data_IF_485337593616
#
_entry.id   IF_485337593616
#
_cell.length_a   1.000
_cell.length_b   1.000
_cell.length_c   1.000
_cell.angle_alpha   90.00
_cell.angle_beta   90.00
_cell.angle_gamma   90.00
#
_symmetry.space_group_name_H-M   'P 1'
#
loop_
_entity.id
_entity.type
_entity.pdbx_description
1 polymer ?
#
# COMPACT_ATOMS: atom_id res chain seq x y z
N UNK A 1 25.40 77.59 33.87
CA UNK A 1 25.01 76.79 32.91
C UNK A 1 26.04 75.37 33.11
N UNK A 2 24.39 74.67 33.46
CA UNK A 2 24.78 72.77 33.41
C UNK A 2 24.69 72.25 32.37
N UNK A 3 25.33 71.49 31.99
CA UNK A 3 25.62 70.59 31.05
C UNK A 3 24.60 69.00 31.31
N UNK A 4 23.42 69.11 30.37
CA UNK A 4 23.31 67.75 30.19
C UNK A 4 23.74 66.57 30.18
N UNK A 5 23.73 65.49 30.83
CA UNK A 5 23.83 64.14 30.53
C UNK A 5 24.05 63.75 29.50
N UNK A 6 24.38 63.43 28.15
CA UNK A 6 24.22 62.13 26.85
C UNK A 6 23.74 61.10 27.61
N UNK A 7 22.54 60.51 26.89
CA UNK A 7 22.72 58.91 27.49
C UNK A 7 22.85 57.99 26.84
N UNK A 8 24.12 57.50 27.43
CA UNK A 8 24.91 56.25 26.68
C UNK A 8 24.36 55.00 26.06
N UNK A 9 24.48 54.57 24.62
CA UNK A 9 23.70 53.81 23.84
C UNK A 9 24.00 52.19 24.89
N UNK A 10 22.61 51.94 25.05
CA UNK A 10 22.58 50.21 25.12
C UNK A 10 22.94 49.66 24.51
N UNK A 11 24.06 49.15 25.14
CA UNK A 11 24.75 47.81 24.21
C UNK A 11 24.09 46.63 24.92
N UNK A 12 23.11 45.98 24.12
CA UNK A 12 22.26 44.57 23.87
C UNK A 12 23.73 43.81 23.75
N UNK A 13 23.63 42.72 24.46
CA UNK A 13 24.51 41.77 24.80
C UNK A 13 24.57 41.09 23.05
N UNK A 14 25.06 40.73 22.29
CA UNK A 14 25.04 39.95 21.02
C UNK A 14 24.38 38.63 20.79
N UNK A 15 24.06 38.17 22.29
CA UNK A 15 23.51 37.07 22.36
C UNK A 15 21.88 36.94 22.12
N UNK A 16 21.52 38.01 22.62
CA UNK A 16 20.13 38.37 22.30
C UNK A 16 19.40 38.59 21.21
N UNK A 17 20.55 39.35 20.11
CA UNK A 17 20.11 39.11 18.78
C UNK A 17 19.98 38.05 18.03
N UNK A 18 21.16 37.28 18.15
CA UNK A 18 21.34 35.88 18.03
C UNK A 18 19.82 34.73 18.31
N UNK A 19 19.72 34.82 19.56
CA UNK A 19 18.46 34.46 20.20
C UNK A 19 16.88 34.85 19.75
N UNK A 20 17.04 35.91 19.62
CA UNK A 20 15.83 36.65 18.46
C UNK A 20 15.81 36.12 17.31
N UNK A 21 16.59 36.38 16.47
CA UNK A 21 17.15 35.78 15.37
C UNK A 21 16.52 33.77 14.95
N UNK A 22 17.25 33.11 15.92
CA UNK A 22 16.82 31.84 16.29
C UNK A 22 15.14 31.58 16.31
N UNK A 23 14.65 32.40 17.33
CA UNK A 23 13.45 32.19 17.20
C UNK A 23 12.61 32.84 16.38
N UNK A 24 12.81 33.66 15.69
CA UNK A 24 11.98 34.30 14.35
C UNK A 24 12.41 33.48 13.23
N UNK A 25 12.59 32.34 13.06
CA UNK A 25 13.42 31.67 12.07
C UNK A 25 12.31 30.42 12.48
N UNK A 26 12.37 30.15 13.61
CA UNK A 26 11.58 28.73 14.31
C UNK A 26 10.57 29.07 13.91
N UNK A 27 9.79 30.29 14.03
CA UNK A 27 8.51 30.52 14.00
C UNK A 27 7.71 30.71 12.55
N UNK A 28 8.84 31.10 11.40
CA UNK A 28 8.41 31.60 10.10
C UNK A 28 8.35 30.10 9.72
N UNK A 29 9.25 29.29 10.18
CA UNK A 29 9.12 27.74 9.86
C UNK A 29 7.92 26.98 9.60
N UNK A 30 7.57 27.27 11.23
CA UNK A 30 5.90 26.57 11.74
C UNK A 30 5.15 26.92 11.02
N UNK A 31 4.95 28.36 10.21
CA UNK A 31 3.75 28.54 9.34
C UNK A 31 3.92 28.02 8.01
N UNK A 32 5.41 27.74 7.31
CA UNK A 32 5.46 27.47 6.00
C UNK A 32 4.90 25.85 6.19
N UNK A 33 5.06 24.78 7.41
CA UNK A 33 5.23 23.74 7.20
C UNK A 33 3.73 23.40 7.16
N UNK A 34 2.33 24.44 7.49
CA UNK A 34 0.92 24.02 7.50
C UNK A 34 0.97 24.26 5.91
N UNK A 35 1.42 25.05 5.19
CA UNK A 35 0.65 25.51 3.46
C UNK A 35 1.48 24.35 2.92
N UNK A 36 2.69 23.74 3.04
CA UNK A 36 3.12 22.36 2.34
C UNK A 36 2.08 21.34 2.72
N UNK A 37 1.64 21.04 4.11
CA UNK A 37 0.98 20.06 4.08
C UNK A 37 -0.25 19.79 3.86
N UNK A 38 -0.95 21.37 3.33
CA UNK A 38 -2.17 21.22 2.99
C UNK A 38 -2.19 21.32 1.23
N UNK A 39 -0.99 21.34 0.62
CA UNK A 39 -1.11 20.51 -0.66
C UNK A 39 -0.62 19.66 -1.58
N UNK A 40 -0.09 18.80 -0.32
CA UNK A 40 0.11 17.44 -1.24
C UNK A 40 -0.89 16.42 -0.81
N UNK A 41 -2.22 16.93 -0.34
CA UNK A 41 -3.60 16.15 -0.48
C UNK A 41 -4.37 15.97 -2.24
N UNK A 42 -3.81 16.63 -2.99
CA UNK A 42 -3.98 15.85 -3.93
C UNK A 42 -4.01 14.76 -5.21
N UNK A 43 -4.89 14.17 -4.90
CA UNK A 43 -4.77 12.80 -5.12
C UNK A 43 -4.69 12.79 -6.49
N UNK A 44 -3.98 11.18 -6.96
CA UNK A 44 -3.61 11.23 -8.24
C UNK A 44 -5.04 10.29 -8.82
N UNK A 45 -5.16 10.93 -9.76
CA UNK A 45 -6.70 10.63 -10.48
C UNK A 45 -6.04 8.98 -11.34
N UNK A 46 -6.62 8.49 -10.80
CA UNK A 46 -6.27 7.03 -11.09
C UNK A 46 -7.20 6.08 -12.11
N UNK A 47 -6.99 6.55 -13.49
CA UNK A 47 -8.48 5.89 -14.56
C UNK A 47 -8.20 4.31 -14.20
N UNK A 48 -9.52 3.73 -13.77
CA UNK A 48 -9.84 2.48 -13.56
C UNK A 48 -9.73 1.78 -14.91
N UNK A 49 -8.80 1.42 -15.72
CA UNK A 49 -8.91 1.18 -17.21
C UNK A 49 -9.98 -0.25 -16.72
N UNK A 50 -11.30 0.13 -17.04
CA UNK A 50 -12.21 -0.61 -17.56
C UNK A 50 -12.31 -1.40 -18.98
N UNK A 51 -12.10 -2.42 -19.43
CA UNK A 51 -11.73 -3.11 -20.71
C UNK A 51 -13.32 -3.09 -20.73
N UNK A 52 -13.82 -2.58 -21.61
CA UNK A 52 -15.46 -2.93 -22.16
C UNK A 52 -15.46 -4.28 -22.86
N UNK A 53 -16.10 -5.39 -22.94
CA UNK A 53 -16.10 -6.30 -23.22
C UNK A 53 -16.45 -7.37 -22.61
N UNK A 54 -18.37 -7.59 -22.59
CA UNK A 54 -19.01 -8.99 -22.48
C UNK A 54 -18.35 -10.32 -21.67
N UNK A 55 -18.06 -10.14 -20.25
CA UNK A 55 -17.51 -10.67 -18.87
C UNK A 55 -18.92 -10.83 -18.00
N UNK A 56 -19.82 -11.67 -18.42
CA UNK A 56 -20.74 -11.74 -16.98
C UNK A 56 -19.68 -11.87 -15.51
N UNK A 57 -20.05 -10.01 -15.37
CA UNK A 57 -19.45 -9.71 -13.63
C UNK A 57 -20.87 -10.12 -13.22
N UNK A 58 -20.72 -11.26 -12.64
CA UNK A 58 -21.80 -11.96 -11.45
C UNK A 58 -21.43 -10.65 -10.54
N UNK A 59 -22.33 -9.46 -10.02
CA UNK A 59 -22.02 -8.57 -9.12
C UNK A 59 -22.73 -9.70 -7.60
N UNK A 60 -21.86 -8.19 -6.47
CA UNK A 60 -21.74 -9.17 -5.12
C UNK A 60 -23.70 -8.94 -4.83
N UNK A 61 -23.88 -9.87 -4.09
CA UNK A 61 -25.05 -9.82 -3.77
C UNK A 61 -26.46 -10.85 -3.59
N UNK A 62 -26.29 -11.24 -5.21
CA UNK A 62 -27.37 -12.77 -5.45
C UNK A 62 -26.52 -13.63 -6.26
N UNK A 63 -26.76 -14.62 -5.63
CA UNK A 63 -26.72 -16.03 -6.63
C UNK A 63 -27.19 -16.39 -7.75
N UNK A 64 -26.86 -16.47 -8.56
CA UNK A 64 -26.94 -16.51 -9.86
C UNK A 64 -28.27 -17.88 -10.17
N UNK A 65 -29.64 -17.82 -10.42
CA UNK A 65 -30.38 -18.77 -10.53
C UNK A 65 -30.05 -19.73 -11.23
N UNK A 66 -29.08 -20.01 -12.45
CA UNK A 66 -28.63 -20.91 -13.20
C UNK A 66 -27.04 -20.57 -13.44
N UNK A 67 -26.48 -21.86 -13.45
CA UNK A 67 -25.13 -22.13 -13.50
C UNK A 67 -24.32 -21.73 -14.82
N UNK A 68 -23.63 -20.94 -15.00
CA UNK A 68 -22.96 -20.29 -16.07
C UNK A 68 -22.68 -21.47 -16.93
N UNK A 69 -22.45 -21.13 -18.44
CA UNK A 69 -22.47 -22.41 -19.38
C UNK A 69 -20.52 -22.98 -19.33
N UNK A 70 -20.58 -23.29 -20.37
CA UNK A 70 -19.06 -23.84 -20.32
C UNK A 70 -17.86 -23.04 -20.50
N UNK A 71 -18.38 -22.06 -20.62
CA UNK A 71 -17.27 -20.60 -21.09
C UNK A 71 -16.98 -20.73 -19.52
N UNK A 72 -15.35 -19.89 -19.32
CA UNK A 72 -14.74 -19.72 -18.43
C UNK A 72 -15.78 -18.02 -18.05
N UNK A 73 -16.70 -17.58 -16.59
CA UNK A 73 -16.59 -17.10 -16.32
C UNK A 73 -15.57 -16.05 -15.23
N UNK A 74 -16.04 -14.49 -15.34
CA UNK A 74 -15.37 -13.82 -14.36
C UNK A 74 -15.72 -13.45 -13.02
N UNK A 75 -15.13 -14.17 -11.89
CA UNK A 75 -15.67 -14.07 -10.69
C UNK A 75 -14.67 -13.35 -9.66
N UNK A 76 -15.48 -12.95 -8.47
CA UNK A 76 -14.76 -12.76 -7.21
C UNK A 76 -14.83 -13.40 -6.09
N UNK A 77 -13.86 -13.34 -5.40
CA UNK A 77 -13.91 -13.90 -3.79
C UNK A 77 -14.96 -14.09 -3.14
N UNK A 78 -16.10 -12.96 -3.27
CA UNK A 78 -17.66 -12.51 -2.65
C UNK A 78 -18.36 -13.63 -3.28
N UNK A 79 -18.26 -13.82 -4.86
CA UNK A 79 -19.41 -15.09 -5.46
C UNK A 79 -18.98 -16.36 -5.37
N UNK A 80 -17.17 -16.59 -5.52
CA UNK A 80 -17.38 -17.75 -5.10
C UNK A 80 -17.70 -18.45 -3.50
N UNK A 81 -17.50 -17.52 -2.30
CA UNK A 81 -17.43 -18.05 -1.65
C UNK A 81 -19.38 -17.77 -0.93
N UNK A 82 -20.18 -16.96 -1.45
CA UNK A 82 -21.51 -16.98 -1.60
C UNK A 82 -22.18 -18.13 -2.54
N UNK A 83 -21.63 -17.96 -3.20
CA UNK A 83 -22.59 -18.80 -4.25
C UNK A 83 -21.71 -19.74 -4.69
N UNK A 84 -20.72 -20.67 -3.92
CA UNK A 84 -19.92 -21.77 -4.28
C UNK A 84 -20.52 -23.39 -5.04
N UNK A 85 -21.73 -23.25 -4.71
CA UNK A 85 -22.06 -24.84 -5.11
C UNK A 85 -22.92 -24.42 -6.69
N UNK A 86 -22.91 -23.37 -6.70
CA UNK A 86 -23.27 -23.26 -8.59
C UNK A 86 -22.42 -23.13 -9.17
N UNK A 87 -21.14 -22.51 -8.95
CA UNK A 87 -19.77 -22.72 -9.20
C UNK A 87 -19.12 -24.06 -9.59
N UNK A 88 -19.81 -24.71 -8.97
CA UNK A 88 -18.48 -26.26 -8.49
C UNK A 88 -18.44 -26.84 -9.73
N UNK A 89 -17.00 -27.10 -9.86
CA UNK A 89 -16.42 -27.79 -11.25
C UNK A 89 -16.62 -26.63 -12.41
N UNK A 90 -17.03 -25.95 -12.08
CA UNK A 90 -17.43 -24.95 -13.52
C UNK A 90 -16.11 -23.92 -13.76
N UNK A 91 -15.69 -23.85 -15.21
CA UNK A 91 -14.22 -23.04 -15.30
C UNK A 91 -14.82 -21.45 -15.28
N UNK A 92 -13.81 -20.60 -14.45
CA UNK A 92 -13.96 -19.37 -13.66
C UNK A 92 -12.22 -18.43 -13.97
N UNK A 93 -12.70 -17.30 -14.50
CA UNK A 93 -11.50 -16.34 -14.19
C UNK A 93 -11.66 -15.69 -13.31
N UNK A 94 -10.21 -15.88 -12.54
CA UNK A 94 -10.24 -14.99 -11.02
C UNK A 94 -9.11 -14.07 -11.10
N UNK A 95 -9.10 -12.82 -11.10
CA UNK A 95 -8.13 -11.72 -10.68
C UNK A 95 -7.60 -11.21 -9.58
N UNK A 96 -6.42 -11.59 -9.02
CA UNK A 96 -6.19 -10.53 -7.75
C UNK A 96 -4.64 -10.65 -7.88
N UNK A 97 -4.11 -9.88 -6.26
CA UNK A 97 -2.73 -10.15 -5.81
C UNK A 97 -2.57 -11.26 -5.57
N UNK A 98 -1.41 -12.06 -6.02
CA UNK A 98 -0.94 -12.90 -5.17
C UNK A 98 -0.36 -12.96 -3.79
N UNK A 99 -0.71 -13.08 -2.54
CA UNK A 99 -0.21 -12.79 -1.50
C UNK A 99 0.28 -14.45 -0.26
N UNK A 100 0.62 -14.09 0.74
CA UNK A 100 1.66 -15.07 1.98
C UNK A 100 2.04 -16.13 1.52
N UNK A 101 2.86 -16.20 0.12
CA UNK A 101 3.99 -16.94 -0.01
C UNK A 101 3.72 -17.91 -1.26
N UNK A 102 4.26 -19.03 -2.18
CA UNK A 102 4.09 -19.85 -2.90
C UNK A 102 4.27 -21.19 -2.44
N UNK A 103 3.62 -22.02 -2.02
CA UNK A 103 3.59 -23.07 -1.47
C UNK A 103 4.28 -24.69 -2.33
N UNK A 104 5.49 -24.86 -2.63
CA UNK A 104 5.61 -25.90 -3.70
C UNK A 104 5.40 -27.06 -2.93
N UNK A 105 4.75 -28.26 -3.98
CA UNK A 105 4.35 -29.36 -3.92
C UNK A 105 4.86 -29.96 -4.83
N UNK A 106 5.87 -29.54 -5.45
CA UNK A 106 6.23 -30.36 -6.87
C UNK A 106 6.10 -30.15 -8.04
N UNK A 107 4.41 -31.15 -8.32
CA UNK A 107 3.74 -30.83 -9.94
C UNK A 107 3.19 -29.33 -9.31
N UNK A 108 2.69 -29.16 -8.37
CA UNK A 108 1.75 -27.87 -8.38
C UNK A 108 2.32 -27.16 -6.87
N UNK A 109 1.69 -25.70 -7.07
CA UNK A 109 2.27 -25.07 -5.77
C UNK A 109 0.81 -24.10 -5.50
N UNK A 110 0.67 -24.08 -4.01
CA UNK A 110 -0.75 -23.58 -3.72
C UNK A 110 0.12 -21.74 -3.53
N UNK A 111 -1.38 -20.89 -3.79
CA UNK A 111 -1.16 -19.24 -3.51
C UNK A 111 -2.28 -19.16 -2.89
N UNK A 112 -2.27 -17.99 -2.25
CA UNK A 112 -3.54 -17.19 -1.92
C UNK A 112 -3.63 -15.94 -2.57
N UNK A 113 -4.46 -15.62 -3.36
CA UNK A 113 -5.23 -14.74 -4.60
C UNK A 113 -6.14 -14.06 -4.04
N UNK A 114 -5.78 -12.52 -3.61
CA UNK A 114 -7.02 -11.80 -3.30
C UNK A 114 -7.64 -10.71 -4.47
N UNK A 115 -8.70 -10.44 -4.21
CA UNK A 115 -9.08 -9.53 -5.21
C UNK A 115 -9.83 -8.60 -4.81
N UNK A 116 -9.62 -8.19 -3.66
CA UNK A 116 -10.12 -6.86 -2.82
C UNK A 116 -9.50 -5.15 -3.12
N UNK A 117 -9.97 -4.90 -2.45
CA UNK A 117 -9.71 -3.26 -2.93
C UNK A 117 -8.46 -2.84 -2.49
N UNK A 118 -7.58 -3.20 -1.63
CA UNK A 118 -6.04 -3.40 -1.71
C UNK A 118 -5.18 -3.50 -2.81
N UNK A 119 -5.63 -4.62 -3.25
CA UNK A 119 -5.22 -5.58 -4.85
C UNK A 119 -5.45 -4.88 -5.95
N UNK A 120 -6.29 -4.24 -6.06
CA UNK A 120 -6.78 -3.76 -7.29
C UNK A 120 -6.84 -2.33 -7.72
N UNK A 121 -7.45 -1.61 -6.30
CA UNK A 121 -8.30 -0.09 -6.94
C UNK A 121 -7.05 0.54 -5.58
N UNK A 122 -6.66 0.30 -4.58
CA UNK A 122 -6.95 1.73 -3.60
C UNK A 122 -5.05 1.23 -2.94
N UNK A 123 -4.63 -0.10 -3.29
CA UNK A 123 -3.19 -0.27 -3.40
C UNK A 123 -2.99 -0.86 -2.04
N UNK A 124 -2.18 -1.40 -1.50
CA UNK A 124 -1.98 -1.84 -0.31
C UNK A 124 -2.21 -1.14 0.86
N UNK A 125 -2.36 -1.92 1.88
CA UNK A 125 -2.78 -1.00 3.12
C UNK A 125 -1.42 -0.24 4.14
N UNK A 126 -0.32 -0.51 3.88
CA UNK A 126 0.64 0.70 3.81
C UNK A 126 0.52 2.11 3.25
N UNK A 127 0.27 2.13 2.35
CA UNK A 127 -0.03 3.32 1.14
C UNK A 127 -1.31 3.73 1.29
N UNK A 128 -2.38 2.69 1.39
CA UNK A 128 -3.86 3.08 1.78
C UNK A 128 -4.11 3.58 2.78
N UNK A 129 -4.82 5.07 2.57
CA UNK A 129 -5.35 6.15 3.47
C UNK A 129 -7.13 5.85 4.55
N UNK A 130 -7.54 4.72 3.53
CA UNK A 130 -8.64 4.55 4.15
C UNK A 130 -8.79 3.42 4.09
N UNK A 131 -9.93 2.37 5.14
CA UNK A 131 -10.12 0.95 5.42
C UNK A 131 -11.16 1.31 4.15
N UNK A 132 -11.45 0.20 3.53
CA UNK A 132 -12.58 -0.37 2.50
C UNK A 132 -12.46 -2.12 2.68
N UNK A 133 -13.37 -2.45 2.62
CA UNK A 133 -13.99 -4.23 1.98
C UNK A 133 -12.96 -5.10 3.24
N UNK A 134 -13.06 -6.38 2.30
CA UNK A 134 -12.44 -6.91 3.07
C UNK A 134 -10.74 -7.61 2.17
N UNK A 135 -10.42 -8.36 3.10
CA UNK A 135 -9.23 -8.56 2.67
C UNK A 135 -9.76 -10.23 2.39
N UNK A 136 -10.55 -10.92 1.51
CA UNK A 136 -10.54 -12.07 1.24
C UNK A 136 -9.34 -12.84 -0.05
N UNK A 137 -9.36 -13.74 0.60
CA UNK A 137 -8.24 -14.29 -0.07
C UNK A 137 -8.98 -16.16 -0.51
N UNK A 138 -8.95 -16.60 -2.10
CA UNK A 138 -8.97 -17.41 -2.42
C UNK A 138 -7.46 -18.08 -2.97
N UNK A 139 -7.51 -19.55 -2.27
CA UNK A 139 -6.81 -20.54 -2.74
C UNK A 139 -6.84 -20.64 -4.19
N UNK A 140 -5.26 -21.04 -4.73
CA UNK A 140 -4.87 -21.26 -6.17
C UNK A 140 -4.26 -22.06 -6.19
N UNK A 141 -4.28 -23.72 -6.37
CA UNK A 141 -3.58 -24.45 -6.90
C UNK A 141 -3.15 -24.39 -8.51
N UNK A 142 -1.67 -24.13 -8.83
CA UNK A 142 -1.32 -23.65 -9.97
C UNK A 142 -0.24 -25.13 -10.21
N UNK A 143 0.21 -25.43 -11.79
CA UNK A 143 0.92 -25.70 -12.00
C UNK A 143 2.78 -25.39 -11.39
N UNK A 144 3.68 -26.03 -10.84
CA UNK A 144 4.96 -25.50 -10.56
C UNK A 144 5.38 -24.82 -11.47
N UNK A 145 5.59 -25.00 -12.89
CA UNK A 145 6.20 -24.60 -13.99
C UNK A 145 5.69 -23.24 -13.81
N UNK A 146 4.75 -22.96 -13.44
CA UNK A 146 4.00 -21.48 -13.29
C UNK A 146 4.38 -20.87 -12.18
N UNK A 147 4.17 -21.40 -11.66
CA UNK A 147 4.78 -20.75 -9.62
C UNK A 147 6.08 -19.88 -9.94
N UNK A 148 7.24 -20.21 -10.94
CA UNK A 148 8.40 -19.68 -10.99
C UNK A 148 8.23 -18.38 -11.84
N UNK A 149 7.16 -17.73 -12.41
CA UNK A 149 7.24 -16.33 -13.15
C UNK A 149 6.24 -15.56 -11.98
N UNK A 150 5.64 -15.71 -10.88
CA UNK A 150 5.41 -15.26 -9.95
C UNK A 150 6.49 -14.41 -8.84
N UNK A 151 7.29 -13.61 -9.08
CA UNK A 151 8.42 -12.94 -8.87
C UNK A 151 8.30 -12.66 -6.92
N UNK A 152 7.05 -11.86 -7.17
CA UNK A 152 6.97 -10.82 -6.18
C UNK A 152 5.55 -11.39 -5.03
N UNK A 153 5.03 -12.03 -4.43
CA UNK A 153 4.23 -12.37 -3.50
C UNK A 153 4.24 -10.79 -2.39
N UNK A 154 2.84 -10.52 -2.46
CA UNK A 154 2.02 -9.48 -1.11
C UNK A 154 2.63 -9.59 0.15
N UNK A 155 3.31 -8.88 1.53
CA UNK A 155 3.66 -8.85 2.47
C UNK A 155 3.66 -7.29 2.80
N UNK A 156 4.20 -7.22 3.95
CA UNK A 156 3.83 -6.24 4.60
C UNK A 156 5.26 -5.14 4.01
N UNK A 157 6.04 -5.25 3.32
CA UNK A 157 6.91 -4.54 2.42
C UNK A 157 7.00 -5.20 1.19
N UNK A 158 5.78 -5.81 0.44
CA UNK A 158 5.85 -5.92 -0.90
C UNK A 158 3.95 -5.93 -1.47
N UNK A 159 4.11 -4.89 -2.94
CA UNK A 159 2.68 -5.19 -3.27
C UNK A 159 3.11 -6.36 -3.59
N UNK A 160 2.10 -7.46 -3.71
CA UNK A 160 2.18 -8.83 -4.53
C UNK A 160 1.94 -8.36 -6.24
N UNK A 161 2.26 -9.52 -7.18
CA UNK A 161 1.91 -9.59 -8.44
C UNK A 161 0.58 -9.64 -8.33
N UNK A 162 -0.19 -8.70 -9.23
CA UNK A 162 -1.97 -9.09 -10.30
C UNK A 162 -1.57 -9.94 -10.96
N UNK A 163 -2.24 -11.47 -10.77
CA UNK A 163 -2.29 -12.51 -11.52
C UNK A 163 -3.46 -12.23 -12.07
N UNK A 164 -4.03 -13.36 -12.95
CA UNK A 164 -5.13 -13.65 -13.84
C UNK A 164 -5.22 -14.90 -13.71
N UNK A 165 -6.03 -15.95 -13.47
CA UNK A 165 -5.86 -17.30 -13.06
C UNK A 165 -7.66 -17.53 -13.73
N UNK A 166 -7.08 -18.61 -14.30
CA UNK A 166 -8.05 -19.16 -15.47
C UNK A 166 -8.48 -20.95 -15.09
N UNK A 167 -9.25 -21.41 -14.85
CA UNK A 167 -9.14 -23.02 -14.12
C UNK A 167 -10.63 -22.95 -13.69
N UNK A 168 -10.66 -24.38 -12.64
CA UNK A 168 -11.82 -24.97 -12.56
C UNK A 168 -12.23 -24.84 -10.75
N UNK A 169 -13.32 -23.86 -10.42
CA UNK A 169 -13.93 -23.85 -8.85
C UNK A 169 -14.11 -25.00 -8.55
N UNK A 170 -13.55 -25.73 -7.40
CA UNK A 170 -13.82 -26.74 -6.54
C UNK A 170 -14.65 -26.64 -5.30
N UNK A 171 -15.72 -26.71 -4.64
CA UNK A 171 -15.86 -26.59 -3.84
C UNK A 171 -15.34 -27.33 -2.56
N UNK A 172 -15.09 -28.50 -2.76
CA UNK A 172 -14.31 -29.17 -1.79
C UNK A 172 -13.69 -30.46 -2.91
N UNK A 173 -11.58 -30.97 -2.50
CA UNK A 173 -11.36 -32.02 -2.93
C UNK A 173 -10.79 -32.80 -1.83
N UNK A 174 -11.16 -34.23 -2.34
CA UNK A 174 -10.41 -34.97 -1.46
C UNK A 174 -8.72 -34.84 -1.45
N UNK A 175 -8.23 -34.67 -2.16
CA UNK A 175 -6.77 -34.84 -2.79
C UNK A 175 -6.23 -33.44 -2.30
N UNK A 176 -6.88 -32.57 -1.64
CA UNK A 176 -6.59 -31.14 -1.14
C UNK A 176 -6.93 -30.64 0.12
N UNK A 177 -7.22 -31.69 0.99
CA UNK A 177 -7.91 -31.63 2.13
C UNK A 177 -9.12 -31.21 2.78
N UNK A 178 -9.91 -31.19 1.35
CA UNK A 178 -11.31 -31.08 1.14
C UNK A 178 -11.30 -29.16 1.24
N UNK A 179 -10.48 -28.43 1.35
CA UNK A 179 -10.82 -27.18 0.96
C UNK A 179 -11.39 -26.40 0.14
N UNK A 180 -11.75 -25.60 -0.54
CA UNK A 180 -12.22 -24.77 -1.91
C UNK A 180 -11.03 -24.13 -2.46
N UNK A 181 -11.25 -24.22 -3.73
CA UNK A 181 -9.93 -23.70 -4.44
C UNK A 181 -10.44 -24.07 -5.84
N UNK A 182 -9.32 -22.73 -6.46
CA UNK A 182 -9.59 -22.63 -7.52
C UNK A 182 -8.28 -23.57 -8.07
N UNK A 183 -8.36 -24.86 -9.54
CA UNK A 183 -7.53 -25.59 -9.74
C UNK A 183 -7.18 -24.82 -10.84
N UNK A 184 -5.97 -24.46 -10.98
CA UNK A 184 -5.30 -23.37 -12.54
C UNK A 184 -4.91 -24.02 -13.35
N UNK A 185 -5.57 -23.94 -14.87
CA UNK A 185 -4.99 -24.71 -16.02
C UNK A 185 -4.14 -23.59 -16.37
N UNK A 186 -4.10 -22.19 -16.61
CA UNK A 186 -3.63 -21.03 -16.15
C UNK A 186 -3.72 -20.28 -15.92
N UNK A 187 -2.33 -19.26 -16.04
CA UNK A 187 -1.65 -18.41 -14.63
C UNK A 187 -0.87 -17.07 -15.84
N UNK A 188 -1.14 -15.59 -15.84
CA UNK A 188 -0.53 -15.09 -16.19
C UNK A 188 -0.67 -13.71 -14.95
N UNK A 189 0.78 -13.40 -15.46
CA UNK A 189 1.27 -12.19 -14.15
C UNK A 189 0.55 -11.36 -15.54
N UNK A 190 -0.57 -9.90 -14.47
CA UNK A 190 -0.95 -8.86 -15.41
C UNK A 190 0.32 -8.20 -15.34
N UNK A 191 0.38 -7.81 -13.59
CA UNK A 191 0.84 -6.59 -13.09
C UNK A 191 2.31 -7.05 -12.60
N UNK A 192 3.20 -6.97 -12.47
CA UNK A 192 4.75 -7.48 -11.78
C UNK A 192 4.43 -6.92 -10.27
N UNK A 193 5.17 -7.92 -9.32
CA UNK A 193 4.94 -7.04 -7.79
C UNK A 193 5.91 -6.53 -7.35
N UNK A 194 5.86 -5.32 -6.59
CA UNK A 194 7.32 -4.18 -6.56
C UNK A 194 7.31 -4.14 -4.94
N UNK A 195 8.52 -3.56 -4.66
CA UNK A 195 8.36 -2.92 -2.94
C UNK A 195 7.56 -2.25 -2.83
N UNK A 196 6.80 -1.67 -1.28
CA UNK A 196 6.48 -0.79 -1.00
C UNK A 196 7.41 -0.02 -0.30
N UNK A 197 7.84 1.23 -0.21
CA UNK A 197 8.40 1.92 0.50
C UNK A 197 7.70 2.30 1.54
N UNK A 198 8.66 2.56 2.84
CA UNK A 198 7.47 3.00 3.83
C UNK A 198 7.18 4.25 4.26
N UNK A 199 5.89 4.85 4.72
CA UNK A 199 5.62 6.33 4.02
C UNK A 199 6.65 7.19 5.08
N UNK A 200 7.50 7.80 4.40
CA UNK A 200 7.98 8.87 4.79
C UNK A 200 7.21 10.01 5.82
N UNK A 201 7.65 9.73 7.10
CA UNK A 201 6.65 10.68 8.09
C UNK A 201 7.61 11.81 8.05
N UNK A 202 7.04 12.89 7.71
CA UNK A 202 7.47 14.32 7.68
C UNK A 202 7.65 15.05 8.77
N UNK A 203 7.07 14.52 9.78
CA UNK A 203 7.40 14.70 11.53
C UNK A 203 8.84 14.22 11.70
N UNK A 204 8.93 12.94 11.53
CA UNK A 204 10.35 12.36 11.52
C UNK A 204 11.65 12.63 10.65
N UNK A 205 11.48 13.14 9.46
CA UNK A 205 12.27 14.28 8.82
C UNK A 205 12.17 15.85 9.41
N UNK A 206 11.76 16.31 10.10
CA UNK A 206 11.53 17.47 10.91
C UNK A 206 12.17 17.38 12.57
N UNK A 207 11.87 16.96 12.66
CA UNK A 207 12.62 16.10 14.30
C UNK A 207 14.03 16.19 13.85
N UNK A 208 14.43 15.04 12.82
CA UNK A 208 15.74 14.69 12.65
C UNK A 208 16.65 16.02 12.06
N UNK A 209 15.88 17.24 11.21
CA UNK A 209 16.64 18.53 11.06
C UNK A 209 16.51 19.40 12.39
N UNK A 210 15.27 19.32 13.23
CA UNK A 210 15.76 19.92 14.26
C UNK A 210 16.44 19.65 15.71
N UNK A 211 16.75 18.13 15.91
CA UNK A 211 17.81 17.86 16.74
C UNK A 211 19.12 17.97 16.17
N UNK A 212 19.79 18.34 14.26
CA UNK A 212 21.03 18.73 14.65
C UNK A 212 21.36 19.81 13.90
N UNK A 213 20.12 20.84 13.92
CA UNK A 213 20.17 22.06 14.27
C UNK A 213 20.52 22.72 15.83
N UNK A 214 19.62 22.11 16.50
CA UNK A 214 20.30 21.70 18.12
C UNK A 214 21.38 21.66 18.44
N UNK A 215 21.84 20.02 17.99
CA UNK A 215 23.44 19.44 18.26
C UNK A 215 24.63 20.90 17.88
N UNK A 216 24.41 21.16 16.34
CA UNK A 216 25.09 22.35 16.01
C UNK A 216 25.27 23.44 16.73
N UNK A 217 23.98 23.89 17.33
CA UNK A 217 24.04 24.93 18.12
C UNK A 217 24.74 25.10 19.48
N UNK A 218 24.78 23.61 19.91
CA UNK A 218 25.51 23.14 21.68
C UNK A 218 26.63 23.11 21.03
N UNK A 219 27.44 23.06 20.42
CA UNK A 219 28.70 22.29 19.93
C UNK A 219 29.12 23.80 19.49
N UNK A 220 28.42 24.41 18.92
CA UNK A 220 28.82 26.42 18.19
C UNK A 220 29.36 26.75 20.05
N UNK A 221 28.23 26.93 20.66
CA UNK A 221 28.67 27.14 22.03
C UNK A 221 29.57 26.98 23.31
N UNK A 222 29.47 25.59 23.10
CA UNK A 222 30.56 24.93 23.67
C UNK A 222 31.89 25.50 22.75
N UNK A 223 32.03 25.38 22.20
CA UNK A 223 33.54 25.54 21.44
C UNK A 223 33.55 27.51 21.01
N UNK A 224 32.99 28.14 21.29
CA UNK A 224 33.18 30.11 21.78
C UNK A 224 33.56 29.74 23.37
N UNK A 225 32.81 29.33 24.21
CA UNK A 225 33.35 29.23 25.57
C UNK A 225 34.58 28.99 25.94
N UNK A 226 35.13 27.98 25.12
CA UNK A 226 36.47 27.63 25.31
C UNK A 226 37.48 28.45 24.27
N UNK A 227 37.01 29.29 23.94
CA UNK A 227 37.87 30.83 23.45
C UNK A 227 38.08 31.86 24.12
#
# INVERSE_FOLDING_TARGET
MSAEPHPRPVRWPTAVMVAAVVAAGAVASAAGLDQLLATTQREPDQAVVERPGDRLTLTEGDCPTRAPGDEPVAVTSAVLTQCPRLLADRPVTYRGEAVRGIIDQGRHAWLQVNDGPYALDRGPLPASRTTAGTNAGVAVRIPSARAGSIDTVGDARHHGAIIEVTGRWQVSNAGDAGGAAIRAERVDVIQPGHRLDPPRSPLRTWAAVAAAGLALTLTGAAWWRRR
#
